data_IF_124760014623
#
_entry.id   IF_124760014623
#
_cell.length_a   1.000
_cell.length_b   1.000
_cell.length_c   1.000
_cell.angle_alpha   90.00
_cell.angle_beta   90.00
_cell.angle_gamma   90.00
#
_symmetry.space_group_name_H-M   'P 1'
#
loop_
_entity.id
_entity.type
_entity.pdbx_description
1 polymer ?
#
# COMPACT_ATOMS: atom_id res chain seq x y z
N UNK A 1 -9.66 2.33 7.93
CA UNK A 1 -8.30 2.12 7.32
C UNK A 1 -7.78 3.14 6.50
N UNK A 2 -8.74 3.77 5.88
CA UNK A 2 -8.15 4.37 5.36
C UNK A 2 -7.11 5.70 5.58
N UNK A 3 -7.82 6.37 6.80
CA UNK A 3 -7.76 7.71 7.86
C UNK A 3 -6.52 7.13 7.94
N UNK A 4 -6.02 5.77 8.42
CA UNK A 4 -4.91 5.26 9.10
C UNK A 4 -3.64 5.40 8.19
N UNK A 5 -4.06 4.55 6.98
CA UNK A 5 -3.02 4.60 5.68
C UNK A 5 -2.39 6.42 5.83
N UNK A 6 -3.41 7.32 5.84
CA UNK A 6 -3.28 8.54 5.66
C UNK A 6 -2.35 9.40 6.76
N UNK A 7 -2.91 8.85 7.79
CA UNK A 7 -1.99 9.25 8.76
C UNK A 7 -0.38 8.60 9.10
N UNK A 8 -0.49 7.65 8.37
CA UNK A 8 0.70 6.71 8.45
C UNK A 8 1.72 7.67 7.26
N UNK A 9 1.38 7.98 6.07
CA UNK A 9 1.41 9.16 5.18
C UNK A 9 2.13 10.36 5.51
N UNK A 10 1.64 10.96 6.84
CA UNK A 10 1.99 12.13 7.01
C UNK A 10 2.87 12.29 8.64
N UNK A 11 3.63 10.71 8.79
CA UNK A 11 4.74 10.70 9.39
C UNK A 11 5.88 10.91 8.90
N UNK A 12 7.13 10.71 9.99
CA UNK A 12 8.34 11.09 8.97
C UNK A 12 8.97 9.82 8.61
N UNK A 13 8.57 8.36 8.89
CA UNK A 13 8.91 7.03 8.75
C UNK A 13 8.05 6.55 7.70
N UNK A 14 8.92 6.18 6.59
CA UNK A 14 8.68 5.77 5.14
C UNK A 14 8.01 3.70 5.88
N UNK A 15 6.75 4.00 5.39
CA UNK A 15 5.40 2.81 5.41
C UNK A 15 5.93 1.30 4.36
N UNK A 16 6.90 0.56 4.81
CA UNK A 16 6.63 -0.64 4.14
C UNK A 16 5.37 -1.32 4.62
N UNK A 17 4.75 -2.50 3.53
CA UNK A 17 3.95 -3.35 3.61
C UNK A 17 4.12 -4.37 2.80
N UNK A 18 3.11 -5.54 3.06
CA UNK A 18 2.82 -6.22 2.27
C UNK A 18 1.77 -6.32 1.59
N UNK A 19 1.21 -6.30 0.13
CA UNK A 19 0.00 -6.68 -0.19
C UNK A 19 -0.60 -7.71 -0.79
N UNK A 20 -1.45 -8.18 -0.73
CA UNK A 20 -1.55 -9.19 -1.58
C UNK A 20 -3.26 -9.21 -2.45
N UNK A 21 -3.12 -9.65 -3.46
CA UNK A 21 -4.19 -9.78 -4.83
C UNK A 21 -4.44 -10.81 -5.03
N UNK A 22 -5.50 -10.82 -6.05
CA UNK A 22 -5.73 -12.41 -6.51
C UNK A 22 -4.46 -13.12 -7.36
N UNK A 23 -4.05 -12.08 -8.16
CA UNK A 23 -2.80 -12.49 -9.06
C UNK A 23 -1.63 -12.59 -8.54
N UNK A 24 -1.19 -11.55 -7.58
CA UNK A 24 -0.11 -10.93 -7.30
C UNK A 24 0.27 -10.57 -5.49
N UNK A 25 1.39 -11.14 -5.23
CA UNK A 25 2.01 -10.80 -3.30
C UNK A 25 2.89 -9.40 -3.78
N UNK A 26 3.05 -8.46 -3.18
CA UNK A 26 3.98 -7.29 -3.67
C UNK A 26 4.47 -7.03 -1.90
N UNK A 27 5.81 -7.77 -2.04
CA UNK A 27 6.33 -7.77 -0.66
C UNK A 27 7.25 -6.61 -0.40
N UNK A 28 7.15 -5.94 0.82
CA UNK A 28 8.10 -4.48 0.84
C UNK A 28 7.74 -3.23 0.23
N UNK A 29 6.53 -3.28 -0.15
CA UNK A 29 5.84 -1.84 -0.96
C UNK A 29 6.53 -1.09 -0.15
N UNK A 30 6.46 0.21 -0.48
CA UNK A 30 6.47 1.27 -0.05
C UNK A 30 4.83 1.93 -0.07
N UNK A 31 4.59 3.01 0.62
CA UNK A 31 3.13 3.28 -0.38
C UNK A 31 3.82 4.78 -0.47
N UNK A 32 3.10 5.10 -1.98
CA UNK A 32 2.91 6.60 -2.25
C UNK A 32 2.07 7.84 -1.83
N UNK A 33 0.46 6.86 -2.30
CA UNK A 33 -0.01 7.52 -1.78
C UNK A 33 -2.01 6.95 -2.04
N UNK A 34 -2.68 7.68 -1.09
CA UNK A 34 -4.07 6.81 -0.62
C UNK A 34 -5.21 7.38 -0.59
N UNK A 35 -6.25 7.02 -1.28
CA UNK A 35 -7.61 7.69 -0.94
C UNK A 35 -8.72 6.80 -1.42
N UNK A 36 -9.97 7.29 -1.99
CA UNK A 36 -10.74 6.62 -1.47
C UNK A 36 -11.05 5.67 -2.48
N UNK A 37 -10.50 5.48 -3.70
CA UNK A 37 -10.33 4.52 -4.72
C UNK A 37 -9.51 3.57 -4.90
N UNK A 38 -7.97 3.62 -4.15
CA UNK A 38 -7.36 2.62 -3.99
C UNK A 38 -5.99 3.23 -2.94
N UNK A 39 -4.72 2.91 -3.53
CA UNK A 39 -3.34 2.77 -3.25
C UNK A 39 -2.36 2.84 -3.85
N UNK A 40 -1.54 3.83 -4.14
CA UNK A 40 -0.49 3.50 -4.84
C UNK A 40 0.47 3.06 -4.47
N UNK A 41 1.77 2.03 -4.53
CA UNK A 41 2.69 1.78 -4.06
C UNK A 41 3.89 2.09 -4.90
N UNK A 42 4.99 1.69 -4.36
CA UNK A 42 6.31 1.46 -4.89
C UNK A 42 6.76 0.20 -4.39
N UNK A 43 7.19 -0.80 -5.63
CA UNK A 43 7.21 -2.16 -5.38
C UNK A 43 8.64 -2.64 -6.02
N UNK A 44 9.99 -1.95 -5.23
CA UNK A 44 11.58 -2.46 -5.82
C UNK A 44 11.66 -1.72 -7.26
N UNK A 45 10.59 -1.60 -8.08
CA UNK A 45 11.17 -1.26 -9.37
C UNK A 45 10.10 -1.13 -9.89
N UNK A 46 8.76 -0.73 -9.83
CA UNK A 46 7.74 -0.29 -10.64
C UNK A 46 6.56 -0.04 -9.48
N UNK A 47 5.75 1.43 -9.90
CA UNK A 47 4.73 1.78 -9.39
C UNK A 47 3.19 1.60 -9.45
N UNK A 48 2.96 0.65 -8.75
CA UNK A 48 1.59 0.19 -9.11
C UNK A 48 0.42 1.28 -8.58
N UNK A 49 -0.83 0.94 -9.09
CA UNK A 49 -1.99 1.92 -8.89
C UNK A 49 -2.90 0.69 -8.41
N UNK A 50 -3.42 0.24 -7.26
CA UNK A 50 -4.15 -0.74 -6.75
C UNK A 50 -5.32 -0.38 -6.45
N UNK A 51 -6.42 -0.32 -6.84
CA UNK A 51 -8.14 -0.45 -6.24
C UNK A 51 -8.23 -1.15 -5.31
N UNK A 52 -8.87 -0.45 -4.39
CA UNK A 52 -9.41 -0.92 -2.93
C UNK A 52 -9.84 -2.35 -3.31
N UNK A 53 -10.80 -2.47 -4.49
CA UNK A 53 -11.64 -4.17 -4.85
C UNK A 53 -10.13 -4.91 -5.28
N UNK A 54 -9.06 -4.85 -5.46
CA UNK A 54 -8.42 -5.95 -6.00
C UNK A 54 -7.81 -6.35 -4.86
N UNK A 55 -7.63 -6.02 -3.47
CA UNK A 55 -6.97 -6.30 -2.60
C UNK A 55 -7.34 -7.07 -1.84
N UNK A 56 -6.75 -8.23 -1.27
CA UNK A 56 -7.36 -9.23 -0.04
C UNK A 56 -6.21 -8.84 0.87
N UNK A 57 -5.47 -8.65 1.01
CA UNK A 57 -4.89 -8.48 2.23
C UNK A 57 -3.78 -6.98 2.02
N UNK A 58 -3.50 -6.13 3.34
CA UNK A 58 -2.12 -5.19 3.67
C UNK A 58 -1.60 -5.79 5.00
N UNK A 59 -0.33 -6.02 5.29
CA UNK A 59 0.14 -6.24 6.46
C UNK A 59 1.44 -5.49 6.18
N UNK A 60 1.16 -4.91 7.64
CA UNK A 60 1.80 -3.58 7.51
C UNK A 60 3.51 -4.06 8.15
N UNK A 61 4.80 -3.48 7.61
CA UNK A 61 5.68 -4.50 8.54
C UNK A 61 6.05 -3.29 9.16
N UNK A 62 6.91 -3.64 10.18
CA UNK A 62 6.93 -3.28 11.58
C UNK A 62 8.66 -3.24 12.15
#
# INVERSE_FOLDING_TARGET
MLEYLQKLLTGPDSVILTIETEHYCYERAGIIAVDQTGIVIDSQEEVYCLPWGTIYLIEIER
#
